data_IF_903593228814
#
_entry.id   IF_903593228814
#
_cell.length_a   1.000
_cell.length_b   1.000
_cell.length_c   1.000
_cell.angle_alpha   90.00
_cell.angle_beta   90.00
_cell.angle_gamma   90.00
#
_symmetry.space_group_name_H-M   'P 1'
#
loop_
_entity.id
_entity.type
_entity.pdbx_description
1 polymer ?
#
# COMPACT_ATOMS: atom_id res chain seq x y z
N UNK A 1 -5.80 -20.27 72.22
CA UNK A 1 -4.68 -19.13 72.11
C UNK A 1 -4.73 -18.47 71.44
N UNK A 2 -4.50 -17.12 71.11
CA UNK A 2 -4.53 -16.30 69.99
C UNK A 2 -3.75 -16.09 69.98
N UNK A 3 -2.38 -16.09 68.72
CA UNK A 3 -1.43 -15.43 68.34
C UNK A 3 -1.55 -14.13 67.77
N UNK A 4 -1.32 -13.28 68.21
CA UNK A 4 -1.33 -11.78 66.86
C UNK A 4 0.05 -11.75 66.00
N UNK A 5 -0.52 -11.70 64.50
CA UNK A 5 0.44 -11.11 63.92
C UNK A 5 0.13 -10.09 63.03
N UNK A 6 1.04 -8.80 63.56
CA UNK A 6 0.86 -7.37 62.66
C UNK A 6 2.25 -8.14 61.77
N UNK A 7 1.44 -7.41 60.20
CA UNK A 7 2.43 -7.37 59.32
C UNK A 7 2.06 -6.02 59.29
N UNK A 8 2.92 -5.21 58.84
CA UNK A 8 3.36 -3.56 58.38
C UNK A 8 3.64 -4.33 56.63
N UNK A 9 2.70 -3.41 56.07
CA UNK A 9 3.01 -3.33 54.41
C UNK A 9 3.81 -1.69 54.19
N UNK A 10 5.43 -1.64 53.75
CA UNK A 10 5.84 -0.89 53.71
C UNK A 10 4.95 -0.50 52.59
N UNK A 11 4.89 1.55 52.59
CA UNK A 11 4.82 2.26 51.01
C UNK A 11 6.26 1.90 50.21
N UNK A 12 5.66 1.35 49.19
CA UNK A 12 6.60 1.87 47.44
C UNK A 12 5.99 2.15 46.75
N UNK A 13 5.92 3.81 46.50
CA UNK A 13 5.31 4.63 45.61
C UNK A 13 6.21 4.52 44.39
N UNK A 14 6.11 3.54 42.95
CA UNK A 14 6.79 3.67 42.16
C UNK A 14 5.89 5.13 40.99
N UNK A 15 6.98 6.17 40.86
CA UNK A 15 6.83 7.30 40.16
C UNK A 15 6.36 6.89 38.60
N UNK A 16 5.57 7.96 37.99
CA UNK A 16 5.52 8.61 37.26
C UNK A 16 5.51 7.86 35.51
N UNK A 17 4.21 7.62 35.51
CA UNK A 17 3.26 7.74 33.98
C UNK A 17 3.40 9.02 33.39
N UNK A 18 4.99 9.46 32.97
CA UNK A 18 4.64 10.60 31.87
C UNK A 18 3.62 9.94 30.85
N UNK A 19 2.63 11.18 30.46
CA UNK A 19 1.68 10.94 29.19
C UNK A 19 2.17 10.84 27.91
N UNK A 20 2.42 10.03 26.91
CA UNK A 20 2.68 9.89 25.49
C UNK A 20 2.96 11.14 24.92
N UNK A 21 3.94 11.27 24.52
CA UNK A 21 4.19 12.71 23.74
C UNK A 21 2.96 12.69 23.20
N UNK A 22 2.06 14.40 23.30
CA UNK A 22 1.08 15.05 22.61
C UNK A 22 1.31 14.52 21.02
N UNK A 23 0.15 14.41 19.96
CA UNK A 23 0.16 14.22 19.07
C UNK A 23 1.12 15.50 18.21
N UNK A 24 1.95 15.66 17.42
CA UNK A 24 2.73 16.53 16.79
C UNK A 24 1.31 17.75 16.14
N UNK A 25 0.68 18.82 16.34
CA UNK A 25 -0.40 19.08 15.57
C UNK A 25 0.20 19.01 14.26
N UNK A 26 -0.51 18.33 13.77
CA UNK A 26 -1.31 18.64 12.33
C UNK A 26 -1.31 19.77 11.96
N UNK A 27 -0.69 20.56 11.41
CA UNK A 27 -0.77 22.23 10.78
C UNK A 27 -2.99 22.44 10.41
N UNK A 28 -3.18 22.94 11.44
CA UNK A 28 -4.17 23.47 11.67
C UNK A 28 -4.33 24.39 10.17
N UNK A 29 -4.39 24.03 9.01
CA UNK A 29 -4.40 25.03 7.82
C UNK A 29 -6.16 25.23 7.61
N UNK A 30 -6.44 26.63 8.57
CA UNK A 30 -7.58 26.89 7.95
C UNK A 30 -7.47 27.56 6.67
N UNK A 31 -7.10 26.71 5.52
CA UNK A 31 -7.09 26.65 3.98
C UNK A 31 -8.30 26.17 3.27
N UNK A 32 -9.32 26.40 2.86
CA UNK A 32 -10.41 26.13 1.71
C UNK A 32 -9.45 24.69 0.96
N UNK A 33 -10.64 24.08 -0.18
CA UNK A 33 -10.15 23.19 -0.60
C UNK A 33 -8.70 23.44 -1.67
N UNK A 34 -7.73 22.35 -1.46
CA UNK A 34 -6.20 22.80 -2.20
C UNK A 34 -6.54 21.58 -3.49
N UNK A 35 -6.39 21.97 -4.86
CA UNK A 35 -5.59 20.63 -5.48
C UNK A 35 -4.60 19.93 -4.70
N UNK A 36 -4.52 18.68 -4.54
CA UNK A 36 -3.47 17.74 -4.40
C UNK A 36 -3.66 16.40 -5.08
N UNK A 37 -2.56 15.57 -4.92
CA UNK A 37 -2.86 14.40 -5.58
C UNK A 37 -3.46 13.70 -5.46
N UNK A 38 -4.42 13.12 -6.91
CA UNK A 38 -5.05 11.58 -6.20
C UNK A 38 -4.36 10.52 -6.09
N UNK A 39 -4.34 10.28 -4.62
CA UNK A 39 -3.44 8.83 -4.38
C UNK A 39 -4.26 8.27 -4.39
N UNK A 40 -4.64 7.49 -5.69
CA UNK A 40 -5.44 6.20 -5.80
C UNK A 40 -4.10 4.64 -6.04
N UNK A 41 -3.89 4.81 -4.57
CA UNK A 41 -2.39 3.34 -5.22
C UNK A 41 -2.58 2.31 -5.95
N UNK A 42 -3.83 2.33 -6.71
CA UNK A 42 -3.90 1.48 -8.26
C UNK A 42 -3.17 1.68 -8.71
N UNK A 43 -3.03 0.55 -9.87
CA UNK A 43 -2.15 0.61 -11.20
C UNK A 43 -2.74 1.69 -12.36
N UNK A 44 -3.44 2.21 -11.89
CA UNK A 44 -4.20 3.51 -12.88
C UNK A 44 -3.59 4.72 -12.56
N UNK A 45 -2.68 5.14 -11.25
CA UNK A 45 -2.19 6.09 -11.22
C UNK A 45 -0.65 6.24 -11.72
N UNK A 46 -0.43 7.06 -12.07
CA UNK A 46 0.93 6.77 -12.25
C UNK A 46 2.42 7.33 -11.77
N UNK A 47 2.25 7.45 -10.48
CA UNK A 47 2.74 7.11 -9.18
C UNK A 47 3.28 5.43 -9.22
N UNK A 48 2.79 4.59 -9.67
CA UNK A 48 2.71 3.26 -9.58
C UNK A 48 3.17 2.49 -11.11
N UNK A 49 3.54 3.25 -12.00
CA UNK A 49 3.55 2.90 -13.39
C UNK A 49 4.85 4.31 -13.66
N UNK A 50 5.71 3.63 -14.41
CA UNK A 50 6.73 4.71 -15.01
C UNK A 50 5.91 5.26 -16.06
N UNK A 51 5.95 6.70 -16.10
CA UNK A 51 4.58 6.95 -17.11
C UNK A 51 5.58 7.05 -18.55
N UNK A 52 6.56 6.70 -18.77
CA UNK A 52 7.70 6.51 -19.67
C UNK A 52 7.73 5.46 -20.60
N UNK A 53 7.35 4.29 -19.55
CA UNK A 53 7.80 2.45 -19.91
C UNK A 53 6.90 2.39 -21.44
N UNK A 54 6.26 3.30 -22.06
CA UNK A 54 5.64 3.20 -23.52
C UNK A 54 4.02 2.71 -23.36
N UNK A 55 3.32 2.57 -22.29
CA UNK A 55 2.00 2.64 -22.49
C UNK A 55 1.12 3.93 -22.59
N UNK A 56 0.72 4.15 -22.74
CA UNK A 56 -0.23 5.83 -22.83
C UNK A 56 -0.95 5.61 -21.36
N UNK A 57 -0.23 6.76 -20.66
CA UNK A 57 -1.15 6.92 -19.47
C UNK A 57 -2.37 7.57 -20.03
N UNK A 58 -3.55 6.99 -19.39
CA UNK A 58 -5.25 8.02 -19.73
C UNK A 58 -5.12 9.08 -19.27
N UNK A 59 -5.30 9.96 -20.71
CA UNK A 59 -6.21 11.24 -19.89
C UNK A 59 -7.08 11.59 -18.92
N UNK A 60 -8.20 10.00 -18.82
CA UNK A 60 -9.54 10.02 -18.52
C UNK A 60 -10.46 11.14 -18.65
N UNK A 61 -10.34 11.53 -19.77
CA UNK A 61 -11.01 12.36 -20.55
C UNK A 61 -10.86 13.87 -20.07
N UNK A 62 -10.02 14.47 -18.87
CA UNK A 62 -9.25 15.40 -18.30
C UNK A 62 -8.47 16.44 -18.95
N UNK A 63 -8.81 18.00 -18.96
CA UNK A 63 -7.92 18.47 -19.36
C UNK A 63 -6.04 18.56 -18.12
N UNK A 64 -5.24 19.09 -19.28
CA UNK A 64 -3.73 19.09 -18.36
C UNK A 64 -3.85 19.82 -17.53
N UNK A 65 -3.28 19.85 -16.59
CA UNK A 65 -2.95 21.26 -15.35
C UNK A 65 -2.30 22.31 -15.85
N UNK A 66 -1.74 22.71 -16.50
CA UNK A 66 -0.98 23.46 -16.86
C UNK A 66 -2.22 24.18 -18.22
N UNK A 67 -2.72 23.52 -18.50
CA UNK A 67 -3.69 23.95 -19.72
C UNK A 67 -4.78 24.53 -19.01
N UNK A 68 -5.54 24.39 -17.11
CA UNK A 68 -6.31 25.03 -16.88
C UNK A 68 -5.61 25.86 -15.41
N UNK A 69 -4.38 25.94 -15.80
CA UNK A 69 -3.52 27.24 -15.06
C UNK A 69 -3.45 26.94 -13.52
N UNK A 70 -3.28 25.66 -13.19
CA UNK A 70 -3.30 25.10 -11.87
C UNK A 70 -2.54 24.07 -11.69
N UNK A 71 -1.97 24.32 -10.21
CA UNK A 71 -0.93 23.46 -9.93
C UNK A 71 -1.29 23.28 -8.43
N UNK A 72 -0.10 21.92 -7.95
CA UNK A 72 -0.34 21.21 -6.70
C UNK A 72 -0.43 22.80 -5.56
N UNK A 73 -1.32 22.26 -4.53
CA UNK A 73 -1.51 23.72 -3.60
C UNK A 73 -2.07 24.43 -3.95
N UNK A 74 -2.32 25.17 -5.03
CA UNK A 74 -3.50 26.35 -5.70
C UNK A 74 -5.04 26.12 -4.79
N UNK A 75 -5.45 26.89 -4.18
CA UNK A 75 -7.03 26.82 -3.54
C UNK A 75 -7.71 26.79 -4.65
N UNK A 76 -8.97 25.92 -4.38
CA UNK A 76 -9.86 25.71 -5.64
C UNK A 76 -11.38 25.15 -5.15
N UNK A 77 -12.60 25.45 -5.88
CA UNK A 77 -13.78 25.19 -5.42
C UNK A 77 -13.82 23.64 -5.03
N UNK A 78 -15.17 22.90 -4.60
CA UNK A 78 -15.60 21.80 -4.03
C UNK A 78 -16.24 21.01 -5.84
N UNK A 79 -16.23 21.84 -6.35
CA UNK A 79 -16.65 21.65 -7.63
C UNK A 79 -15.14 21.79 -9.09
N UNK A 80 -14.27 22.22 -8.49
CA UNK A 80 -12.86 22.15 -9.41
C UNK A 80 -12.79 20.47 -10.32
N UNK A 81 -12.71 20.73 -11.40
CA UNK A 81 -12.44 19.45 -12.37
C UNK A 81 -10.86 18.87 -12.33
N UNK A 82 -11.05 18.00 -12.02
CA UNK A 82 -9.51 17.38 -12.04
C UNK A 82 -8.96 17.50 -13.44
N UNK A 83 -7.61 17.98 -13.21
CA UNK A 83 -6.64 17.99 -14.54
C UNK A 83 -5.68 16.86 -14.35
N UNK A 84 -5.04 16.53 -15.19
CA UNK A 84 -3.57 15.37 -15.30
C UNK A 84 -2.14 16.45 -15.22
N UNK A 85 -1.32 16.02 -14.84
CA UNK A 85 -0.47 16.42 -14.60
C UNK A 85 0.78 15.45 -16.07
N UNK A 86 1.51 16.35 -16.33
CA UNK A 86 2.67 15.47 -17.40
C UNK A 86 3.81 15.66 -17.62
N UNK A 87 4.61 14.80 -17.79
CA UNK A 87 6.29 14.83 -17.48
C UNK A 87 6.57 14.67 -18.74
N UNK A 88 8.04 15.20 -19.06
CA UNK A 88 8.90 14.82 -20.16
C UNK A 88 10.04 14.16 -20.30
N UNK A 89 9.58 12.73 -20.92
CA UNK A 89 10.57 11.56 -21.01
C UNK A 89 11.72 11.64 -21.45
N UNK A 90 12.77 10.81 -21.27
CA UNK A 90 14.45 11.19 -21.64
C UNK A 90 14.79 11.27 -23.96
N UNK A 91 12.87 10.57 -24.02
CA UNK A 91 12.70 10.30 -25.49
C UNK A 91 12.56 11.10 -25.82
N UNK A 92 12.07 12.08 -25.45
CA UNK A 92 11.59 13.62 -25.57
C UNK A 92 9.95 13.44 -25.62
N UNK A 93 9.28 12.27 -25.22
CA UNK A 93 7.97 12.38 -25.30
C UNK A 93 7.01 12.88 -24.12
N UNK A 94 6.09 13.86 -24.40
CA UNK A 94 5.07 13.72 -22.69
C UNK A 94 4.21 12.59 -22.24
N UNK A 95 4.74 12.28 -21.36
CA UNK A 95 2.86 11.21 -21.02
C UNK A 95 2.62 11.69 -19.50
N UNK A 96 1.06 11.50 -19.40
CA UNK A 96 0.47 11.70 -18.33
C UNK A 96 1.05 11.20 -17.13
N UNK A 97 1.70 12.14 -16.10
CA UNK A 97 2.55 11.80 -14.67
C UNK A 97 1.63 11.72 -13.38
N UNK A 98 0.44 12.20 -13.20
CA UNK A 98 -0.39 12.25 -12.34
C UNK A 98 -1.57 12.98 -12.51
N UNK A 99 -2.48 12.75 -11.54
CA UNK A 99 -3.68 13.79 -11.22
C UNK A 99 -3.74 14.80 -10.13
N UNK A 100 -4.26 15.68 -10.52
CA UNK A 100 -5.01 16.69 -9.25
C UNK A 100 -6.14 16.57 -9.03
N UNK A 101 -6.43 16.74 -8.07
CA UNK A 101 -8.53 16.86 -7.45
C UNK A 101 -8.30 17.62 -6.48
N UNK A 102 -9.08 18.52 -6.36
CA UNK A 102 -9.58 19.78 -5.61
C UNK A 102 -10.30 18.80 -3.86
N UNK A 103 -9.43 18.93 -2.82
CA UNK A 103 -10.04 17.74 -2.12
C UNK A 103 -9.78 19.01 -0.57
N UNK A 104 -10.60 19.25 0.49
CA UNK A 104 -10.96 19.87 1.33
C UNK A 104 -8.97 19.60 2.40
N UNK A 105 -8.97 18.11 2.32
CA UNK A 105 -7.55 17.59 2.89
C UNK A 105 -6.49 16.47 2.29
N UNK A 106 -5.40 16.69 2.17
CA UNK A 106 -5.11 15.93 1.36
C UNK A 106 -5.27 14.05 1.65
N UNK A 107 -5.88 13.10 0.85
CA UNK A 107 -6.45 11.53 1.24
C UNK A 107 -5.07 11.29 2.57
N UNK A 108 -5.46 11.29 3.32
CA UNK A 108 -4.39 10.62 4.06
C UNK A 108 -4.63 9.19 3.95
N UNK A 109 -3.41 8.58 3.33
CA UNK A 109 -3.06 7.27 2.73
C UNK A 109 -3.75 7.01 1.33
N UNK A 110 -2.87 6.55 0.92
CA UNK A 110 -3.22 5.08 -0.18
C UNK A 110 -4.14 3.69 0.30
N UNK A 111 -5.68 4.13 -0.37
CA UNK A 111 -6.75 3.53 -0.40
C UNK A 111 -6.97 3.00 -1.68
N UNK A 112 -7.04 1.11 -1.77
CA UNK A 112 -7.40 1.12 -2.77
C UNK A 112 -9.08 0.87 -3.17
N UNK A 113 -9.83 1.01 -4.29
CA UNK A 113 -11.35 0.52 -4.08
C UNK A 113 -11.40 -0.77 -4.20
N UNK A 114 -11.62 -1.32 -3.16
CA UNK A 114 -12.38 -2.52 -2.74
C UNK A 114 -13.25 -3.24 -2.80
N UNK A 115 -14.69 -2.43 -3.10
CA UNK A 115 -16.28 -2.50 -2.60
C UNK A 115 -16.86 -3.33 -4.13
N UNK A 116 -17.15 -4.20 -4.19
CA UNK A 116 -17.78 -4.47 -5.71
C UNK A 116 -18.62 -3.67 -6.39
N UNK A 117 -18.78 -2.98 -6.30
CA UNK A 117 -19.82 -1.58 -7.02
C UNK A 117 -18.71 -1.19 -7.99
N UNK A 118 -17.82 -1.58 -7.35
CA UNK A 118 -16.25 -0.81 -8.12
C UNK A 118 -15.94 -1.64 -9.32
N UNK A 119 -15.81 -3.12 -9.06
CA UNK A 119 -15.58 -3.92 -9.92
C UNK A 119 -16.51 -4.89 -10.95
N UNK A 120 -15.94 -5.31 -12.07
CA UNK A 120 -17.36 -5.87 -12.57
C UNK A 120 -16.25 -7.46 -12.99
N UNK A 121 -17.09 -7.97 -13.60
CA UNK A 121 -16.81 -9.99 -14.00
C UNK A 121 -16.21 -10.73 -12.51
N UNK A 122 -16.73 -10.25 -11.33
CA UNK A 122 -16.48 -10.73 -10.05
C UNK A 122 -16.32 -12.44 -9.99
N UNK A 123 -15.30 -12.78 -9.66
CA UNK A 123 -15.26 -14.77 -10.15
C UNK A 123 -14.78 -14.93 -8.53
N UNK A 124 -15.25 -15.63 -7.75
CA UNK A 124 -14.18 -16.36 -6.74
C UNK A 124 -13.33 -17.22 -7.06
N UNK A 125 -12.19 -17.63 -6.44
CA UNK A 125 -11.59 -18.50 -6.58
C UNK A 125 -11.73 -20.05 -6.50
N UNK A 126 -11.72 -20.90 -7.13
CA UNK A 126 -12.06 -22.10 -6.68
C UNK A 126 -10.48 -22.63 -5.85
N UNK A 127 -10.46 -23.54 -4.71
CA UNK A 127 -9.63 -24.04 -4.19
C UNK A 127 -8.16 -24.21 -4.43
N UNK A 128 -8.27 -24.88 -6.17
CA UNK A 128 -7.36 -24.99 -6.98
C UNK A 128 -6.71 -23.68 -7.08
N UNK A 129 -7.49 -22.85 -8.10
CA UNK A 129 -7.30 -21.50 -8.02
C UNK A 129 -6.40 -20.64 -6.89
N UNK A 130 -7.06 -20.76 -5.62
CA UNK A 130 -6.18 -20.30 -4.32
C UNK A 130 -5.14 -20.80 -3.92
N UNK A 131 -4.32 -22.01 -4.56
CA UNK A 131 -3.69 -22.98 -4.15
C UNK A 131 -2.73 -23.01 -5.54
N UNK A 132 -2.87 -22.28 -6.64
CA UNK A 132 -2.08 -22.00 -8.09
C UNK A 132 -1.07 -20.63 -7.06
N UNK A 133 -2.04 -19.59 -6.99
CA UNK A 133 -1.98 -18.30 -6.46
C UNK A 133 -0.80 -18.54 -5.26
N UNK A 134 -1.15 -19.38 -4.39
CA UNK A 134 -0.55 -19.33 -3.17
C UNK A 134 1.10 -19.65 -3.45
N UNK A 135 1.34 -20.71 -4.83
CA UNK A 135 2.35 -21.29 -4.60
C UNK A 135 3.53 -19.96 -5.86
N UNK A 136 3.18 -18.85 -6.26
CA UNK A 136 3.84 -17.92 -6.30
C UNK A 136 4.49 -16.68 -5.34
N UNK A 137 3.18 -17.11 -4.08
CA UNK A 137 4.31 -16.36 -3.14
C UNK A 137 5.31 -17.33 -2.10
N UNK A 138 5.00 -18.76 -2.19
CA UNK A 138 5.54 -20.14 -1.54
C UNK A 138 7.16 -19.73 -2.65
N UNK A 139 7.17 -19.73 -3.59
CA UNK A 139 8.65 -19.66 -4.10
C UNK A 139 9.77 -18.20 -4.18
N UNK A 140 8.69 -17.09 -3.36
CA UNK A 140 9.49 -15.69 -3.52
C UNK A 140 11.07 -16.23 -2.64
N UNK A 141 11.99 -15.61 -3.15
CA UNK A 141 12.69 -15.49 -2.31
C UNK A 141 13.57 -14.44 -1.64
N UNK A 142 13.38 -13.95 -0.66
CA UNK A 142 13.70 -12.96 0.46
C UNK A 142 15.06 -12.54 0.17
N UNK A 143 15.12 -11.09 0.09
CA UNK A 143 16.42 -10.82 -0.15
C UNK A 143 16.73 -9.16 0.30
N UNK A 144 17.92 -8.74 0.97
CA UNK A 144 18.29 -7.47 1.63
C UNK A 144 18.66 -7.33 0.93
N UNK A 145 18.47 -5.78 0.91
CA UNK A 145 19.57 -4.96 -0.33
C UNK A 145 19.44 -3.23 0.04
N UNK A 146 20.39 -2.25 -0.61
CA UNK A 146 20.13 -1.06 -0.19
C UNK A 146 19.95 -0.38 -2.05
N UNK A 147 19.05 0.51 -1.78
CA UNK A 147 19.48 1.39 -3.26
C UNK A 147 20.19 2.15 -3.93
N UNK A 148 20.68 1.54 -5.16
CA UNK A 148 22.13 2.36 -5.61
C UNK A 148 21.85 3.48 -5.89
N UNK A 149 21.20 4.36 -5.14
CA UNK A 149 20.51 5.89 -5.45
C UNK A 149 21.33 6.51 -3.84
N UNK A 150 20.94 5.71 -3.27
CA UNK A 150 20.96 5.97 -1.82
C UNK A 150 21.97 5.86 -1.09
N UNK A 151 23.38 6.78 -1.09
CA UNK A 151 24.73 6.59 -0.90
C UNK A 151 24.90 5.90 1.11
N UNK A 152 25.07 5.42 1.55
CA UNK A 152 25.08 5.45 2.70
C UNK A 152 23.41 4.59 3.51
N UNK A 153 22.29 4.82 2.58
CA UNK A 153 20.96 4.01 2.94
C UNK A 153 21.11 3.05 3.66
N UNK A 154 19.96 3.44 4.47
CA UNK A 154 19.65 1.31 5.67
C UNK A 154 19.40 0.49 4.56
N UNK A 155 19.72 -0.93 4.90
CA UNK A 155 19.36 -2.18 4.34
C UNK A 155 17.88 -2.35 4.12
N UNK A 156 17.57 -2.87 3.46
CA UNK A 156 15.64 -2.75 3.48
C UNK A 156 15.44 -4.67 2.86
N UNK A 157 14.58 -5.05 3.28
CA UNK A 157 13.97 -6.11 3.51
C UNK A 157 13.02 -6.19 1.96
N UNK A 158 13.41 -7.27 0.80
CA UNK A 158 12.01 -7.51 0.18
C UNK A 158 12.03 -8.53 -0.97
N UNK A 159 12.50 -8.58 -1.97
CA UNK A 159 12.71 -9.40 -2.94
C UNK A 159 12.81 -8.83 -4.16
N UNK A 160 13.62 -9.45 -5.02
CA UNK A 160 13.54 -9.06 -6.49
C UNK A 160 13.07 -9.76 -7.67
N UNK A 161 12.69 -8.79 -8.64
CA UNK A 161 11.36 -8.89 -9.13
C UNK A 161 11.74 -10.30 -10.59
N UNK A 162 13.42 -9.94 -11.26
CA UNK A 162 13.41 -10.77 -11.57
C UNK A 162 14.01 -12.48 -11.38
N UNK A 163 13.68 -12.76 -9.80
CA UNK A 163 13.65 -14.00 -9.47
C UNK A 163 12.01 -14.58 -9.54
N UNK A 164 11.34 -13.18 -9.47
CA UNK A 164 9.64 -13.47 -9.17
C UNK A 164 9.11 -13.23 -10.40
N UNK A 165 9.52 -12.92 -11.56
CA UNK A 165 9.20 -13.16 -13.32
C UNK A 165 7.74 -14.24 -13.40
N UNK A 166 6.92 -13.82 -14.07
CA UNK A 166 5.30 -14.19 -14.24
C UNK A 166 4.30 -14.27 -12.82
N UNK A 167 4.58 -14.61 -12.03
CA UNK A 167 3.64 -13.84 -10.83
C UNK A 167 2.67 -12.44 -11.04
N UNK A 168 1.61 -13.23 -10.54
CA UNK A 168 0.57 -12.14 -11.04
C UNK A 168 0.55 -10.21 -10.43
N UNK A 169 1.46 -10.59 -9.51
CA UNK A 169 1.71 -9.03 -9.03
C UNK A 169 3.19 -8.51 -9.18
N UNK A 170 3.62 -9.36 -10.18
CA UNK A 170 4.63 -8.24 -10.72
C UNK A 170 4.38 -8.08 -12.17
N UNK A 171 4.67 -6.52 -12.35
CA UNK A 171 4.22 -5.72 -13.16
C UNK A 171 5.26 -6.60 -14.60
N UNK A 172 4.19 -6.27 -16.25
CA UNK A 172 5.19 -7.03 -17.08
C UNK A 172 6.31 -6.60 -18.11
N UNK A 173 6.67 -5.51 -16.82
CA UNK A 173 8.35 -5.37 -17.75
C UNK A 173 9.04 -5.64 -16.65
N UNK A 174 8.44 -6.06 -15.41
CA UNK A 174 9.19 -7.01 -14.66
C UNK A 174 10.05 -5.72 -13.13
N UNK A 175 9.40 -4.36 -13.68
CA UNK A 175 10.13 -3.32 -12.46
C UNK A 175 9.43 -3.00 -11.43
N UNK A 176 8.18 -3.54 -11.33
CA UNK A 176 7.10 -2.73 -10.43
C UNK A 176 6.39 -3.90 -9.85
N UNK A 177 6.16 -3.45 -8.27
CA UNK A 177 4.97 -4.61 -7.76
C UNK A 177 3.59 -3.62 -7.53
N UNK A 178 2.64 -4.62 -8.08
CA UNK A 178 1.33 -4.83 -7.37
C UNK A 178 1.06 -5.09 -6.05
N UNK A 179 1.35 -4.23 -5.08
CA UNK A 179 1.09 -4.56 -3.50
C UNK A 179 -0.09 -4.69 -3.20
N UNK A 180 -1.10 -4.49 -3.86
CA UNK A 180 -2.33 -5.11 -3.54
C UNK A 180 -2.75 -6.59 -4.09
N UNK A 181 -1.90 -6.56 -5.07
CA UNK A 181 -2.17 -8.27 -5.75
C UNK A 181 -1.16 -9.18 -4.70
N UNK A 182 -0.17 -8.89 -4.42
CA UNK A 182 0.93 -9.20 -3.47
C UNK A 182 0.08 -9.85 -2.33
N UNK A 183 -0.48 -9.11 -1.66
CA UNK A 183 -1.12 -8.42 -0.53
C UNK A 183 -2.23 -10.00 -0.51
N UNK A 184 -2.99 -9.95 -1.66
CA UNK A 184 -4.26 -11.17 -1.57
C UNK A 184 -3.09 -12.31 -2.29
N UNK A 185 -2.60 -12.38 -2.89
CA UNK A 185 -1.46 -13.95 -2.74
C UNK A 185 -0.78 -14.39 -1.77
N UNK A 186 -0.57 -13.34 -1.18
CA UNK A 186 0.10 -14.13 0.76
C UNK A 186 -1.12 -14.22 1.36
N UNK A 187 -2.57 -13.54 1.39
CA UNK A 187 -3.58 -13.93 2.01
C UNK A 187 -3.89 -15.88 1.64
N UNK A 188 -3.82 -15.61 -0.30
CA UNK A 188 -4.05 -17.42 -0.41
C UNK A 188 -3.14 -17.85 0.11
N UNK A 189 -2.11 -17.71 -0.12
CA UNK A 189 -0.75 -18.91 0.89
C UNK A 189 -1.13 -18.92 2.24
N UNK A 190 -1.33 -17.92 2.90
CA UNK A 190 -1.79 -18.75 4.64
C UNK A 190 -3.05 -19.41 4.43
N UNK A 191 -4.14 -19.18 3.47
CA UNK A 191 -4.93 -19.78 3.22
C UNK A 191 -5.22 -21.67 3.33
N UNK A 192 -3.81 -21.47 2.24
CA UNK A 192 -3.22 -22.99 1.38
C UNK A 192 -2.62 -23.24 2.83
N UNK A 193 -1.87 -22.98 3.53
CA UNK A 193 -0.93 -23.09 4.71
C UNK A 193 -2.16 -23.61 5.95
N UNK A 194 -3.18 -22.52 6.53
CA UNK A 194 -4.36 -23.58 7.27
C UNK A 194 -4.87 -24.29 6.73
N UNK A 195 -5.49 -24.60 5.42
CA UNK A 195 -5.63 -26.19 5.25
C UNK A 195 -5.08 -27.07 4.86
N UNK A 196 -3.53 -26.83 5.13
CA UNK A 196 -2.33 -28.09 5.11
C UNK A 196 -2.56 -28.69 6.94
N UNK A 197 -2.30 -27.59 7.77
CA UNK A 197 -1.86 -27.63 8.81
C UNK A 197 -3.14 -28.10 9.84
N UNK A 198 -4.48 -28.00 8.97
CA UNK A 198 -5.76 -28.96 9.63
C UNK A 198 -5.83 -30.54 9.20
N UNK A 199 -5.56 -30.42 8.08
CA UNK A 199 -5.62 -31.83 7.04
C UNK A 199 -4.54 -32.43 8.25
N UNK A 200 -3.18 -32.26 8.52
CA UNK A 200 -2.19 -32.65 9.13
C UNK A 200 -2.08 -33.33 10.82
N UNK A 201 -3.19 -32.43 11.52
CA UNK A 201 -3.54 -32.33 12.35
C UNK A 201 -4.69 -33.94 12.68
N UNK A 202 -5.72 -33.48 11.90
CA UNK A 202 -6.68 -34.47 11.63
C UNK A 202 -5.81 -36.05 11.21
N UNK A 203 -5.09 -36.34 10.54
CA UNK A 203 -3.85 -37.16 10.02
C UNK A 203 -3.16 -38.21 11.66
N UNK A 204 -2.99 -36.80 12.22
CA UNK A 204 -1.74 -36.91 13.73
C UNK A 204 -2.95 -37.61 14.68
N UNK A 205 -4.02 -37.23 14.88
CA UNK A 205 -5.46 -37.13 15.85
C UNK A 205 -5.51 -38.42 15.30
N UNK A 206 -5.62 -39.17 14.46
CA UNK A 206 -6.48 -40.23 13.59
C UNK A 206 -5.02 -41.42 14.06
N UNK A 207 -3.77 -40.85 14.16
CA UNK A 207 -2.47 -42.06 14.58
C UNK A 207 -2.46 -41.97 16.11
N UNK A 208 -2.83 -41.55 17.37
CA UNK A 208 -2.89 -41.69 18.00
C UNK A 208 -4.34 -42.60 18.38
#
# INVERSE_FOLDING_TARGET
>A
MRAHLVIMALLTACSGSSPPPEKNPSPTGSGGPTLQYMSDCSLTNPIAVDPCSGTAASTRGLTSCAQAGVKLGDSCGSNAASCYLETTCTDGRTAVSDYLVCVDKSPDRCLTRSSAQFKQDIRYLSPADVQAVAREVETLRLARFRYSDQNGGEPRLGFITEDASGTSFVSPDGRTVDLYSLLSASVAALQQQDARIKALEERVSRCR
#
